data_IF_610903675032
#
_entry.id   IF_610903675032
#
_cell.length_a   1.000
_cell.length_b   1.000
_cell.length_c   1.000
_cell.angle_alpha   90.00
_cell.angle_beta   90.00
_cell.angle_gamma   90.00
#
_symmetry.space_group_name_H-M   'P 1'
#
loop_
_entity.id
_entity.type
_entity.pdbx_description
1 polymer ?
#
# COMPACT_ATOMS: atom_id res chain seq x y z
N UNK A 1 -1.64 6.52 -14.60
CA UNK A 1 -1.36 5.43 -14.93
C UNK A 1 -1.43 4.41 -13.76
N UNK A 2 -2.19 3.44 -13.58
CA UNK A 2 -2.41 2.25 -12.67
C UNK A 2 -2.79 1.00 -13.03
N UNK A 3 -2.97 0.03 -12.02
CA UNK A 3 -3.52 -1.46 -12.13
C UNK A 3 -5.48 -0.99 -11.66
N UNK A 4 -5.86 0.09 -11.70
CA UNK A 4 -6.90 0.42 -11.44
C UNK A 4 -7.85 -0.66 -11.29
N UNK A 5 -8.55 -1.18 -12.61
CA UNK A 5 -9.04 -2.18 -13.08
C UNK A 5 -9.01 -3.49 -12.72
N UNK A 6 -8.07 -3.92 -12.14
CA UNK A 6 -7.98 -5.25 -11.46
C UNK A 6 -8.59 -4.96 -9.82
N UNK A 7 -7.95 -3.82 -9.17
CA UNK A 7 -8.52 -3.08 -8.19
C UNK A 7 -10.21 -3.26 -8.07
N UNK A 8 -10.81 -2.46 -9.07
CA UNK A 8 -12.52 -2.26 -9.17
C UNK A 8 -12.99 -3.80 -9.40
N UNK A 9 -12.35 -4.65 -10.34
CA UNK A 9 -12.71 -5.64 -10.61
C UNK A 9 -12.43 -6.65 -9.45
N UNK A 10 -11.59 -6.72 -8.28
CA UNK A 10 -11.34 -7.29 -7.07
C UNK A 10 -12.60 -7.22 -6.18
N UNK A 11 -12.63 -5.67 -6.33
CA UNK A 11 -13.64 -5.00 -5.32
C UNK A 11 -15.18 -5.56 -5.62
N UNK A 12 -15.13 -5.38 -7.21
CA UNK A 12 -16.57 -6.13 -7.88
C UNK A 12 -17.02 -7.52 -7.60
N UNK A 13 -15.96 -8.64 -7.89
CA UNK A 13 -16.04 -9.72 -7.38
C UNK A 13 -16.57 -9.97 -5.84
N UNK A 14 -15.80 -9.71 -4.86
CA UNK A 14 -15.95 -9.68 -3.41
C UNK A 14 -17.14 -9.23 -2.59
N UNK A 15 -17.89 -8.09 -3.72
CA UNK A 15 -18.43 -7.09 -2.94
C UNK A 15 -19.58 -6.65 -4.13
N UNK A 16 -20.23 -7.87 -4.72
CA UNK A 16 -21.16 -7.45 -5.96
C UNK A 16 -22.34 -6.47 -5.38
N UNK A 17 -22.79 -6.13 -4.33
CA UNK A 17 -23.56 -5.19 -4.29
C UNK A 17 -23.03 -3.76 -3.87
N UNK A 18 -22.20 -3.79 -4.14
CA UNK A 18 -21.36 -2.36 -3.38
C UNK A 18 -21.11 -1.64 -5.09
N UNK A 19 -21.58 -0.54 -5.31
CA UNK A 19 -20.69 0.58 -6.36
C UNK A 19 -19.72 0.63 -6.26
N UNK A 20 -19.03 0.30 -7.22
CA UNK A 20 -17.05 0.51 -7.40
C UNK A 20 -17.01 1.75 -8.46
N UNK A 21 -16.50 2.98 -7.86
CA UNK A 21 -16.58 3.86 -8.93
C UNK A 21 -14.78 4.10 -8.69
N UNK A 22 -14.60 3.92 -10.28
CA UNK A 22 -12.78 4.31 -10.56
C UNK A 22 -13.20 6.02 -10.96
N UNK A 23 -12.58 6.70 -10.50
CA UNK A 23 -12.49 8.31 -9.85
C UNK A 23 -10.83 8.99 -10.22
N UNK A 24 -11.32 10.02 -10.55
CA UNK A 24 -10.49 11.07 -10.91
C UNK A 24 -10.75 12.77 -10.02
N UNK A 25 -12.58 12.58 -9.52
CA UNK A 25 -13.01 13.71 -8.98
C UNK A 25 -13.28 13.65 -7.88
N UNK A 26 -12.35 14.63 -7.12
CA UNK A 26 -12.47 15.00 -6.08
C UNK A 26 -13.82 15.12 -5.41
N UNK A 27 -14.88 15.42 -6.25
CA UNK A 27 -16.05 15.33 -5.63
C UNK A 27 -16.96 14.26 -5.24
N UNK A 28 -16.75 12.96 -6.00
CA UNK A 28 -16.98 12.12 -5.78
C UNK A 28 -16.16 10.90 -4.68
N UNK A 29 -14.59 11.05 -4.54
CA UNK A 29 -13.99 10.83 -3.36
C UNK A 29 -14.63 11.50 -2.11
N UNK A 30 -15.01 12.57 -2.05
CA UNK A 30 -15.60 13.05 -1.09
C UNK A 30 -16.87 12.54 -0.47
N UNK A 31 -17.48 11.96 -1.41
CA UNK A 31 -19.09 11.47 -1.07
C UNK A 31 -18.96 10.27 -0.82
N UNK A 32 -17.58 9.70 -1.33
CA UNK A 32 -17.89 7.90 -1.33
C UNK A 32 -17.80 7.30 0.36
N UNK A 33 -18.27 6.33 0.41
CA UNK A 33 -18.01 6.01 2.08
C UNK A 33 -16.87 5.33 2.28
N UNK A 34 -16.28 4.94 1.72
CA UNK A 34 -14.86 3.99 1.78
C UNK A 34 -13.56 4.09 0.54
N UNK A 35 -12.60 4.61 0.83
CA UNK A 35 -11.47 4.99 -0.18
C UNK A 35 -10.55 3.51 -0.66
N UNK A 36 -10.28 3.61 -1.90
CA UNK A 36 -9.27 2.47 -2.23
C UNK A 36 -8.44 3.50 -2.64
N UNK A 37 -6.72 3.51 -2.45
CA UNK A 37 -6.08 4.37 -2.59
C UNK A 37 -5.19 3.17 -3.39
N UNK A 38 -4.84 3.12 -4.75
CA UNK A 38 -3.84 2.54 -5.07
C UNK A 38 -2.97 3.19 -5.82
N UNK A 39 -1.62 2.68 -5.83
CA UNK A 39 -0.93 3.78 -6.89
C UNK A 39 0.33 2.60 -7.73
N UNK A 40 0.55 2.93 -8.80
CA UNK A 40 1.46 1.48 -9.68
C UNK A 40 2.81 2.96 -10.07
N UNK A 41 4.03 2.55 -10.47
CA UNK A 41 4.94 3.61 -11.19
C UNK A 41 5.96 4.42 -10.21
N UNK A 42 6.71 5.41 -10.10
CA UNK A 42 7.46 6.14 -9.45
C UNK A 42 6.65 7.25 -8.56
N UNK A 43 7.41 7.32 -7.28
CA UNK A 43 6.81 7.83 -6.73
C UNK A 43 6.70 9.78 -7.33
N UNK A 44 7.54 10.44 -7.76
CA UNK A 44 7.73 11.67 -8.21
C UNK A 44 6.83 11.99 -9.19
N UNK A 45 6.41 10.65 -9.99
CA UNK A 45 4.82 11.04 -10.65
C UNK A 45 3.59 10.37 -10.48
N UNK A 46 3.83 9.72 -9.62
CA UNK A 46 2.34 9.74 -8.58
C UNK A 46 2.07 10.66 -7.56
N UNK A 47 3.18 11.36 -7.05
CA UNK A 47 2.78 12.65 -6.04
C UNK A 47 2.49 13.51 -6.72
N UNK A 48 3.28 14.24 -8.50
CA UNK A 48 2.70 14.96 -9.19
C UNK A 48 1.65 15.03 -9.81
N UNK A 49 0.74 13.49 -9.99
CA UNK A 49 -0.31 13.28 -10.47
C UNK A 49 -1.26 13.93 -9.65
N UNK A 50 -1.22 13.05 -8.22
CA UNK A 50 -1.96 13.83 -7.18
C UNK A 50 -2.05 14.56 -7.02
N UNK A 51 -1.00 15.61 -7.06
CA UNK A 51 -1.52 16.89 -6.98
C UNK A 51 -2.29 17.87 -7.96
N UNK A 52 -1.47 17.64 -9.43
CA UNK A 52 -2.20 18.29 -10.14
C UNK A 52 -3.64 17.74 -10.64
N UNK A 53 -4.28 16.40 -10.31
CA UNK A 53 -5.65 15.84 -10.47
C UNK A 53 -6.33 16.50 -9.04
N UNK A 54 -5.81 17.45 -8.33
CA UNK A 54 -6.77 18.07 -6.76
C UNK A 54 -6.93 16.92 -6.04
N UNK A 55 -6.74 15.92 -6.35
CA UNK A 55 -7.17 14.36 -5.09
C UNK A 55 -5.90 14.46 -3.83
N UNK A 56 -4.78 15.37 -3.97
CA UNK A 56 -4.32 15.38 -2.79
C UNK A 56 -5.02 15.84 -1.51
N UNK A 57 -5.99 16.72 -1.41
CA UNK A 57 -6.59 16.94 -0.38
C UNK A 57 -7.91 16.01 -0.28
N UNK A 58 -8.42 15.62 -0.87
CA UNK A 58 -9.77 14.55 -1.03
C UNK A 58 -9.16 13.01 -0.33
N UNK A 59 -7.67 12.98 -0.75
CA UNK A 59 -7.44 11.55 -0.05
C UNK A 59 -6.91 11.95 1.20
N UNK A 60 -6.45 12.94 1.84
CA UNK A 60 -5.69 13.09 3.43
C UNK A 60 -6.83 13.62 4.36
N UNK A 61 -8.39 14.02 3.84
CA UNK A 61 -9.41 13.81 4.13
C UNK A 61 -10.37 12.68 4.38
N UNK A 62 -10.39 11.67 3.14
CA UNK A 62 -10.33 10.34 3.37
C UNK A 62 -9.87 9.82 4.86
N UNK A 63 -8.63 9.75 4.73
CA UNK A 63 -7.86 9.09 5.66
C UNK A 63 -8.17 9.35 7.18
N UNK A 64 -8.56 10.71 7.72
CA UNK A 64 -9.24 11.26 8.79
C UNK A 64 -10.45 10.78 9.14
N UNK A 65 -11.55 10.48 7.83
CA UNK A 65 -12.88 10.72 8.44
C UNK A 65 -13.69 9.36 8.13
N UNK A 66 -13.03 8.39 7.06
CA UNK A 66 -13.52 6.98 6.38
C UNK A 66 -12.48 6.48 6.28
N UNK A 67 -12.92 4.50 5.97
CA UNK A 67 -12.39 3.68 5.64
C UNK A 67 -11.48 3.72 4.53
N UNK A 68 -9.73 3.93 4.37
CA UNK A 68 -8.96 3.63 3.08
C UNK A 68 -7.95 2.90 3.31
N UNK A 69 -8.02 2.04 2.00
CA UNK A 69 -7.72 0.90 2.02
C UNK A 69 -6.31 1.57 0.92
N UNK A 70 -4.95 1.67 1.10
CA UNK A 70 -3.84 2.30 0.36
C UNK A 70 -2.91 1.08 0.14
N UNK A 71 -2.26 0.71 -1.32
CA UNK A 71 -2.05 -0.33 -2.23
C UNK A 71 -0.50 -0.02 -2.89
N UNK A 72 0.49 -0.79 -2.57
CA UNK A 72 1.80 -0.01 -3.29
C UNK A 72 2.24 1.05 -2.99
N UNK A 73 2.08 1.82 -4.10
CA UNK A 73 2.55 3.05 -3.60
C UNK A 73 1.73 4.61 -3.27
N UNK A 74 0.35 3.51 -2.95
CA UNK A 74 -0.74 4.31 -2.20
C UNK A 74 -0.35 4.18 -1.01
N UNK A 75 0.22 3.12 -0.61
CA UNK A 75 1.06 2.50 1.04
C UNK A 75 2.35 3.74 0.90
N UNK A 76 3.25 3.91 0.03
CA UNK A 76 4.42 4.34 0.25
C UNK A 76 3.98 5.96 0.79
N UNK A 77 2.75 6.49 -0.56
CA UNK A 77 2.35 8.32 -0.51
C UNK A 77 2.03 8.71 0.72
N UNK A 78 1.97 8.00 2.00
CA UNK A 78 1.40 7.77 2.86
C UNK A 78 2.51 8.28 4.27
N UNK A 79 4.03 8.21 3.70
CA UNK A 79 4.80 8.76 4.57
C UNK A 79 5.31 10.05 4.24
N UNK A 80 6.71 10.61 4.99
CA UNK A 80 6.93 12.15 4.65
C UNK A 80 7.64 12.14 3.40
N UNK A 81 8.82 11.43 3.12
CA UNK A 81 9.56 11.18 2.23
C UNK A 81 10.40 9.86 1.33
N UNK A 82 10.17 9.82 0.16
CA UNK A 82 10.80 8.41 -0.38
C UNK A 82 12.17 8.84 -1.02
N UNK A 83 12.78 8.35 -1.22
CA UNK A 83 14.55 8.23 -1.83
C UNK A 83 14.35 8.17 -3.13
N UNK A 84 12.99 7.62 -3.90
CA UNK A 84 12.86 7.53 -5.12
C UNK A 84 12.06 8.99 -6.13
N UNK A 85 13.53 9.41 -6.39
CA UNK A 85 14.04 10.99 -6.86
C UNK A 85 13.42 12.06 -5.67
N UNK A 86 14.11 11.57 -4.48
CA UNK A 86 14.09 12.52 -3.36
C UNK A 86 12.32 12.90 -3.07
N UNK A 87 11.48 12.42 -3.05
CA UNK A 87 10.03 13.16 -3.52
C UNK A 87 9.09 13.15 -1.81
N UNK A 88 9.03 14.15 -1.68
CA UNK A 88 7.98 13.96 -0.42
C UNK A 88 6.90 13.78 -0.67
N UNK A 89 6.06 12.86 0.18
CA UNK A 89 5.21 11.91 0.37
C UNK A 89 3.70 13.09 0.92
N UNK A 90 2.95 12.47 1.48
CA UNK A 90 2.04 12.77 2.30
C UNK A 90 2.17 13.19 3.57
N UNK A 91 3.15 12.81 3.79
CA UNK A 91 3.47 12.69 5.73
C UNK A 91 2.58 12.23 6.50
N UNK A 92 1.20 11.45 6.33
CA UNK A 92 0.26 11.44 7.08
C UNK A 92 0.77 10.34 8.46
N UNK A 93 2.27 9.47 7.86
CA UNK A 93 2.72 8.43 8.91
C UNK A 93 4.34 9.18 8.82
N UNK A 94 4.72 9.18 9.63
CA UNK A 94 6.24 9.45 9.86
C UNK A 94 7.28 8.40 9.63
N UNK A 95 8.54 8.74 8.95
CA UNK A 95 9.33 7.78 8.37
C UNK A 95 9.48 7.61 7.12
N UNK A 96 10.39 7.39 6.21
CA UNK A 96 10.84 7.19 5.06
C UNK A 96 10.15 6.19 4.38
N UNK A 97 10.52 6.38 2.82
CA UNK A 97 10.56 5.49 1.65
C UNK A 97 11.80 5.21 1.29
N UNK A 98 12.32 3.71 1.55
CA UNK A 98 13.97 3.59 1.39
C UNK A 98 14.17 2.32 0.37
N UNK A 99 15.06 2.66 -0.63
CA UNK A 99 15.09 1.41 -1.39
C UNK A 99 16.03 0.15 -0.71
N UNK A 100 15.24 -1.13 -1.64
CA UNK A 100 16.48 -2.38 -1.31
C UNK A 100 17.72 -1.96 -2.07
N UNK A 101 18.98 -2.25 -0.67
CA UNK A 101 20.09 -2.17 -1.03
C UNK A 101 20.63 -3.83 -1.46
N UNK A 102 21.39 -3.55 -2.92
CA UNK A 102 21.96 -5.05 -3.54
C UNK A 102 22.82 -5.64 -2.40
N UNK A 103 23.86 -5.15 -1.51
CA UNK A 103 24.65 -5.46 -0.22
C UNK A 103 24.18 -5.70 0.81
N UNK A 104 22.53 -6.27 0.79
CA UNK A 104 21.91 -6.16 2.19
C UNK A 104 22.74 -7.31 3.06
N UNK A 105 22.46 -7.35 4.21
CA UNK A 105 23.40 -8.20 5.32
C UNK A 105 22.80 -9.62 5.41
N UNK A 106 21.67 -9.47 5.32
CA UNK A 106 20.72 -10.88 5.03
C UNK A 106 20.33 -11.94 3.95
N UNK A 107 21.15 -11.13 2.61
CA UNK A 107 20.83 -11.90 1.60
C UNK A 107 22.21 -12.70 1.51
N UNK A 108 21.82 -13.94 0.53
CA UNK A 108 23.08 -15.65 0.60
C UNK A 108 23.73 -14.71 -0.93
N UNK A 109 23.99 -13.25 -1.12
CA UNK A 109 24.34 -13.03 -2.41
C UNK A 109 23.47 -11.90 -2.31
N UNK A 110 24.00 -10.90 -3.90
CA UNK A 110 23.63 -9.76 -4.06
C UNK A 110 22.09 -10.09 -4.52
N UNK A 111 21.21 -9.10 -3.84
CA UNK A 111 19.99 -9.10 -3.75
C UNK A 111 19.23 -8.65 -5.33
N UNK A 112 18.36 -9.35 -5.47
CA UNK A 112 17.75 -8.64 -6.58
C UNK A 112 17.00 -7.96 -6.27
N UNK A 113 16.86 -6.54 -7.16
CA UNK A 113 16.05 -5.70 -6.71
C UNK A 113 15.41 -5.04 -8.56
N UNK A 114 14.10 -4.91 -8.65
CA UNK A 114 13.03 -5.20 -7.42
C UNK A 114 12.84 -6.36 -7.01
N UNK A 115 12.61 -6.24 -5.41
CA UNK A 115 11.39 -7.34 -5.23
C UNK A 115 9.95 -7.84 -5.55
N UNK A 116 9.89 -8.82 -6.58
CA UNK A 116 9.40 -9.06 -7.32
C UNK A 116 8.46 -10.96 -7.23
N UNK A 117 7.81 -11.15 -6.68
CA UNK A 117 6.93 -12.52 -6.73
C UNK A 117 6.27 -12.44 -5.74
N UNK A 118 5.53 -14.02 -5.03
CA UNK A 118 5.00 -14.37 -3.93
C UNK A 118 6.43 -14.14 -2.80
N UNK A 119 5.77 -13.90 -1.62
CA UNK A 119 6.28 -13.70 -0.35
C UNK A 119 5.28 -13.86 0.48
N UNK A 120 5.61 -14.38 1.64
CA UNK A 120 4.86 -14.95 2.75
C UNK A 120 5.15 -13.53 3.98
N UNK A 121 3.86 -13.19 4.12
CA UNK A 121 3.58 -12.08 5.09
C UNK A 121 3.28 -12.49 7.06
N UNK A 122 4.24 -11.95 7.56
CA UNK A 122 4.14 -11.82 9.31
C UNK A 122 3.23 -11.25 9.48
N UNK A 123 2.25 -11.60 10.01
CA UNK A 123 0.86 -10.92 10.87
C UNK A 123 1.54 -10.16 12.06
N UNK A 124 1.99 -8.52 12.42
CA UNK A 124 2.70 -8.63 13.65
C UNK A 124 1.44 -8.05 14.51
N UNK A 125 0.92 -7.57 14.06
CA UNK A 125 -0.63 -7.29 15.28
C UNK A 125 -1.61 -7.89 14.53
N UNK A 126 -2.76 -8.14 15.30
CA UNK A 126 -4.51 -8.09 15.43
C UNK A 126 -4.83 -7.27 14.35
N UNK A 127 -5.43 -7.41 12.83
CA UNK A 127 -6.28 -6.62 12.50
C UNK A 127 -7.66 -6.82 11.94
N UNK A 128 -8.42 -6.20 11.57
CA UNK A 128 -10.09 -6.62 11.30
C UNK A 128 -9.65 -7.23 9.64
N UNK A 129 -8.93 -6.36 8.94
CA UNK A 129 -8.12 -6.71 7.37
C UNK A 129 -7.43 -8.31 7.68
N UNK A 130 -6.83 -8.43 8.43
CA UNK A 130 -6.42 -10.05 8.57
C UNK A 130 -7.57 -11.30 8.56
N UNK A 131 -8.66 -11.28 8.91
CA UNK A 131 -9.74 -11.80 9.46
C UNK A 131 -9.77 -12.90 8.57
N UNK A 132 -10.00 -13.93 8.44
CA UNK A 132 -9.97 -15.30 7.48
C UNK A 132 -8.66 -15.02 6.82
N UNK A 133 -7.44 -15.06 7.47
CA UNK A 133 -6.06 -15.09 6.47
C UNK A 133 -5.08 -15.55 7.36
N UNK A 134 -4.70 -16.58 7.28
CA UNK A 134 -4.01 -17.15 7.91
C UNK A 134 -2.28 -16.49 8.12
N UNK A 135 -1.78 -16.24 9.08
CA UNK A 135 -0.43 -15.94 9.44
C UNK A 135 0.55 -16.67 8.45
N UNK A 136 1.46 -16.17 7.99
CA UNK A 136 2.55 -16.49 6.43
C UNK A 136 1.95 -16.62 5.70
N UNK A 137 0.59 -16.23 5.21
CA UNK A 137 0.50 -16.21 3.77
C UNK A 137 0.99 -15.72 2.83
N UNK A 138 0.80 -16.22 1.65
CA UNK A 138 1.24 -15.56 0.05
C UNK A 138 0.93 -14.26 0.09
N UNK A 139 1.58 -13.82 -0.66
CA UNK A 139 0.95 -12.22 -1.11
C UNK A 139 1.74 -11.94 -2.34
N UNK A 140 1.21 -11.28 -3.43
CA UNK A 140 2.51 -10.60 -4.86
C UNK A 140 2.77 -9.63 -4.22
N UNK A 141 3.86 -9.29 -4.48
CA UNK A 141 5.41 -8.41 -4.51
C UNK A 141 5.69 -7.32 -5.77
N UNK A 142 6.05 -6.60 -6.27
CA UNK A 142 6.65 -5.41 -7.28
C UNK A 142 6.87 -4.38 -6.71
N UNK A 143 8.20 -3.98 -6.18
CA UNK A 143 8.85 -3.14 -5.64
C UNK A 143 10.12 -2.90 -5.96
N UNK A 144 10.98 -1.74 -5.63
CA UNK A 144 12.31 -1.53 -5.19
C UNK A 144 12.51 -0.71 -4.32
N UNK A 145 11.33 -0.35 -3.48
CA UNK A 145 11.26 0.50 -2.11
C UNK A 145 10.46 0.37 -1.08
N UNK A 146 10.60 0.07 0.02
CA UNK A 146 9.25 0.24 1.12
C UNK A 146 9.64 0.98 2.11
N UNK A 147 8.24 1.20 3.07
CA UNK A 147 8.31 2.31 4.18
C UNK A 147 9.01 1.64 5.60
N UNK A 148 9.99 2.46 5.71
CA UNK A 148 10.48 2.41 7.09
C UNK A 148 9.92 3.54 8.09
N UNK A 149 8.85 2.79 9.22
CA UNK A 149 8.27 3.34 9.89
C UNK A 149 8.92 4.10 11.24
N UNK A 150 8.80 5.34 11.60
CA UNK A 150 9.68 6.06 12.90
C UNK A 150 8.92 4.97 13.78
N UNK A 151 7.33 4.78 14.21
CA UNK A 151 6.82 4.27 15.40
C UNK A 151 6.27 2.82 14.73
N UNK A 152 7.06 2.13 15.77
CA UNK A 152 6.69 0.33 15.45
C UNK A 152 5.22 0.20 15.50
N UNK A 153 4.70 0.89 16.60
CA UNK A 153 2.64 0.45 16.77
C UNK A 153 2.40 1.02 14.82
N UNK A 154 2.47 1.34 14.39
CA UNK A 154 2.17 1.43 12.95
C UNK A 154 2.12 0.36 12.04
N UNK A 155 3.00 -1.08 12.18
CA UNK A 155 3.26 -1.72 11.55
C UNK A 155 2.19 -3.07 11.87
N UNK A 156 1.85 -3.63 10.86
CA UNK A 156 0.55 -4.33 10.89
C UNK A 156 1.22 -5.97 10.22
N UNK A 157 1.79 -5.76 9.10
CA UNK A 157 2.49 -6.78 8.69
C UNK A 157 4.00 -6.69 8.11
N UNK A 158 4.71 -7.72 8.13
CA UNK A 158 6.26 -7.73 7.94
C UNK A 158 6.54 -8.88 6.60
N UNK A 159 7.84 -8.49 6.14
CA UNK A 159 8.04 -9.82 5.60
C UNK A 159 9.33 -10.18 5.27
N UNK A 160 9.74 -11.23 5.03
CA UNK A 160 11.28 -10.83 4.96
C UNK A 160 12.07 -10.80 3.20
N UNK A 161 13.24 -9.82 2.82
CA UNK A 161 13.51 -9.86 1.89
C UNK A 161 14.88 -8.90 2.03
N UNK A 162 15.98 -9.97 1.92
CA UNK A 162 16.87 -9.39 1.87
C UNK A 162 17.50 -8.74 3.45
N UNK A 163 16.48 -8.76 4.89
CA UNK A 163 16.33 -7.85 5.59
C UNK A 163 15.17 -8.10 6.16
N UNK A 164 14.17 -8.22 7.17
CA UNK A 164 12.54 -7.76 7.81
C UNK A 164 12.25 -6.45 6.86
N UNK A 165 11.45 -6.22 6.41
CA UNK A 165 10.77 -4.78 6.15
C UNK A 165 9.32 -4.60 6.46
N UNK A 166 8.88 -3.56 6.23
CA UNK A 166 7.37 -3.70 6.61
C UNK A 166 6.63 -3.33 5.44
N UNK A 167 5.58 -4.70 5.34
CA UNK A 167 4.58 -4.95 4.03
C UNK A 167 2.95 -4.69 4.15
N UNK A 168 2.89 -4.26 5.71
CA UNK A 168 1.36 -3.79 5.89
C UNK A 168 1.40 -2.84 7.22
N UNK A 169 0.87 -1.85 7.27
CA UNK A 169 0.53 -0.53 8.04
C UNK A 169 -0.61 -0.04 8.56
N UNK A 170 -1.03 0.11 9.68
CA UNK A 170 -2.45 0.11 9.97
C UNK A 170 -2.11 1.63 11.13
N UNK A 171 -3.38 2.11 11.73
CA UNK A 171 -3.72 3.70 12.54
C UNK A 171 -5.19 3.66 11.87
N UNK A 172 -5.89 4.24 13.05
CA UNK A 172 -7.20 4.51 12.89
C UNK A 172 -8.36 4.04 11.92
N UNK A 173 -8.53 4.79 11.17
CA UNK A 173 -9.63 4.18 9.50
C UNK A 173 -8.33 4.03 8.56
N UNK A 174 -7.06 3.70 8.41
CA UNK A 174 -6.29 3.38 7.75
C UNK A 174 -5.41 2.19 7.73
N UNK A 175 -5.59 1.15 6.46
CA UNK A 175 -4.44 0.35 5.97
C UNK A 175 -4.23 0.23 5.32
N UNK A 176 -2.90 -0.17 4.83
CA UNK A 176 -2.24 -0.04 3.81
C UNK A 176 -1.10 -1.13 3.68
N UNK A 177 -0.82 -1.68 2.12
CA UNK A 177 0.00 -2.94 1.87
C UNK A 177 1.09 -2.70 1.38
N UNK A 178 1.98 -3.09 0.59
CA UNK A 178 2.72 -2.80 -0.18
C UNK A 178 2.76 -4.24 -1.00
N UNK A 179 2.60 -5.41 -0.62
CA UNK A 179 2.17 -6.03 -1.51
C UNK A 179 0.33 -5.71 -2.50
N UNK A 180 0.31 -6.45 -3.53
CA UNK A 180 -1.05 -6.34 -4.37
C UNK A 180 -1.60 -7.16 -3.73
N UNK A 181 -2.91 -6.78 -3.16
CA UNK A 181 -4.29 -7.85 -2.60
C UNK A 181 -5.00 -8.45 -4.03
N UNK A 182 -5.07 -7.62 -4.96
CA UNK A 182 -6.04 -7.58 -6.53
C UNK A 182 -4.97 -8.67 -7.53
N UNK A 183 -3.46 -9.28 -6.76
CA UNK A 183 -2.60 -10.30 -7.37
C UNK A 183 -2.55 -11.48 -6.58
N UNK A 184 -3.29 -11.39 -5.44
CA UNK A 184 -2.71 -11.97 -4.33
C UNK A 184 -3.92 -13.18 -4.01
N UNK A 185 -4.21 -13.77 -4.97
CA UNK A 185 -5.44 -14.98 -4.98
C UNK A 185 -6.10 -14.92 -3.99
N UNK A 186 -6.58 -15.83 -3.16
CA UNK A 186 -8.25 -15.87 -2.41
C UNK A 186 -7.61 -15.22 -1.31
N UNK A 187 -5.98 -15.27 -0.83
CA UNK A 187 -5.75 -14.21 0.63
C UNK A 187 -5.75 -12.57 0.18
N UNK A 188 -5.04 -12.67 -0.86
CA UNK A 188 -5.91 -10.82 -1.54
C UNK A 188 -6.80 -10.43 -1.35
N UNK A 189 -7.99 -11.64 -2.26
CA UNK A 189 -9.24 -10.79 -2.09
C UNK A 189 -9.72 -10.86 -0.77
N UNK A 190 -9.45 -11.33 0.04
CA UNK A 190 -10.22 -11.25 1.86
C UNK A 190 -9.94 -10.14 2.08
N UNK A 191 -8.62 -9.37 1.60
CA UNK A 191 -8.41 -7.67 1.84
C UNK A 191 -9.25 -7.08 1.93
N UNK A 192 -10.34 -6.97 0.40
CA UNK A 192 -11.14 -6.25 -0.41
C UNK A 192 -12.45 -6.44 0.43
#
# INVERSE_FOLDING_TARGET
MGNLRSVAKAIEHVAPQERVEVTSDPAVVNAAARVVFPGQGAMPDCMRYLRESGLEQPVRDAARTKPLLAVCIGEQMLFERSEEGDTPGLGLFGGDVVRFQPDMPGASGRLKVPHMGWNRVRQSKPHALWDGIDDQSWFYFVHSYYVAPHEKELITGETTYGGVFTCAVARDNIFATQFHPEKSAAAGLRIY
#
